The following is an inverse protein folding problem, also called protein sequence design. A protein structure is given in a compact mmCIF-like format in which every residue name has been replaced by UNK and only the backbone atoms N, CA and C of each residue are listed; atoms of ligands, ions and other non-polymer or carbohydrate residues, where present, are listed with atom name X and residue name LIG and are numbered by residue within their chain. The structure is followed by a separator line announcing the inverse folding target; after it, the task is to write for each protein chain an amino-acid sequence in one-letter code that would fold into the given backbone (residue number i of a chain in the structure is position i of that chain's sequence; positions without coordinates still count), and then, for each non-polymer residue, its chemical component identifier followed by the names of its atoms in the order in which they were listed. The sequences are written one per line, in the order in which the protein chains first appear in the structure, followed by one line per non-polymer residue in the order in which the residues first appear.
data_IF_383364770535
#
_entry.id   IF_383364770535
#
_cell.length_a   1.000
_cell.length_b   1.000
_cell.length_c   1.000
_cell.angle_alpha   90.00
_cell.angle_beta   90.00
_cell.angle_gamma   90.00
#
_symmetry.space_group_name_H-M   'P 1'
#
loop_
_entity.id
_entity.type
_entity.pdbx_description
1 polymer ?
#
# COMPACT_ATOMS: atom_id res chain seq x y z
N UNK A 1 8.83 -1.83 -1.00
CA UNK A 1 8.90 -0.84 -1.61
C UNK A 1 7.51 -1.27 -3.33
N UNK A 2 6.03 -1.07 -2.67
CA UNK A 2 5.18 -1.47 -3.69
C UNK A 2 4.93 -0.68 -5.43
N UNK A 3 4.98 -1.93 -6.36
CA UNK A 3 4.87 -0.71 -7.17
C UNK A 3 3.40 -0.74 -7.29
N UNK A 4 3.28 0.13 -8.39
CA UNK A 4 1.56 1.36 -8.28
C UNK A 4 1.25 0.75 -9.84
N UNK A 5 0.47 -0.38 -9.55
CA UNK A 5 -0.27 -1.26 -11.12
C UNK A 5 -0.93 -0.42 -12.29
N UNK A 6 -0.62 1.13 -12.00
CA UNK A 6 -0.96 1.89 -13.05
C UNK A 6 -1.04 1.91 -14.71
N UNK A 7 0.39 1.24 -14.95
CA UNK A 7 0.76 1.12 -16.53
C UNK A 7 0.18 -0.78 -17.14
N UNK A 8 0.17 -1.52 -17.92
CA UNK A 8 0.05 -2.11 -18.63
C UNK A 8 1.42 -3.06 -18.30
N UNK A 9 2.26 -2.67 -17.47
CA UNK A 9 3.99 -3.46 -17.06
C UNK A 9 4.99 -2.51 -16.38
N UNK A 10 5.84 -3.43 -15.86
CA UNK A 10 6.48 -3.29 -15.75
C UNK A 10 7.52 -2.12 -16.07
N UNK A 11 8.10 -0.74 -15.57
CA UNK A 11 9.76 -0.54 -16.41
C UNK A 11 10.39 -0.76 -15.42
N UNK A 12 11.85 -0.40 -16.21
CA UNK A 12 13.40 -0.28 -15.83
C UNK A 12 13.34 0.05 -14.21
N UNK A 13 12.78 0.82 -13.98
CA UNK A 13 12.99 1.40 -12.32
C UNK A 13 12.78 0.68 -11.17
N UNK A 14 12.10 0.44 -11.91
CA UNK A 14 10.59 -1.01 -10.82
C UNK A 14 11.84 -1.99 -9.96
N UNK A 15 12.24 -3.04 -10.96
CA UNK A 15 13.24 -3.90 -10.82
C UNK A 15 14.49 -3.39 -9.73
N UNK A 16 15.04 -1.93 -10.31
CA UNK A 16 16.07 -1.59 -9.83
C UNK A 16 16.08 -1.49 -8.15
N UNK A 17 14.86 -1.36 -7.49
CA UNK A 17 15.20 -1.73 -5.83
C UNK A 17 14.43 -2.96 -5.66
N UNK A 18 14.48 -4.13 -6.18
CA UNK A 18 14.01 -5.02 -5.80
C UNK A 18 14.96 -6.09 -6.14
N UNK A 19 15.75 -6.17 -6.98
CA UNK A 19 16.98 -6.83 -7.24
C UNK A 19 17.56 -6.25 -6.18
N UNK A 20 18.62 -5.34 -5.13
CA UNK A 20 19.42 -5.28 -4.26
C UNK A 20 18.25 -5.75 -3.14
N UNK A 21 17.07 -6.01 -2.90
CA UNK A 21 16.52 -6.31 -1.55
C UNK A 21 16.45 -8.18 -1.88
N UNK A 22 16.21 -8.70 -3.19
CA UNK A 22 16.01 -9.82 -3.90
C UNK A 22 17.68 -10.49 -3.16
N UNK A 23 18.66 -10.46 -3.62
CA UNK A 23 20.10 -10.57 -3.49
C UNK A 23 19.93 -10.99 -1.48
N UNK A 24 19.94 -9.26 -0.99
CA UNK A 24 20.41 -10.02 0.39
C UNK A 24 19.14 -10.78 0.74
N UNK A 25 17.86 -11.15 0.49
CA UNK A 25 17.20 -12.05 0.84
C UNK A 25 17.34 -13.45 0.34
N UNK A 26 17.92 -13.59 -0.42
CA UNK A 26 18.60 -14.76 -0.89
C UNK A 26 19.57 -15.46 0.12
N UNK A 27 20.69 -14.52 -0.22
CA UNK A 27 22.11 -14.31 1.31
C UNK A 27 21.88 -14.62 2.35
N UNK A 28 20.91 -14.01 2.81
CA UNK A 28 20.34 -14.23 4.57
C UNK A 28 20.05 -15.89 4.34
N UNK A 29 18.89 -16.07 3.16
CA UNK A 29 18.33 -17.97 3.54
C UNK A 29 19.20 -18.55 3.43
N UNK A 30 20.44 -18.48 2.27
CA UNK A 30 21.64 -19.22 2.85
C UNK A 30 22.82 -19.29 3.80
N UNK A 31 22.47 -18.34 4.51
CA UNK A 31 23.15 -18.16 6.46
C UNK A 31 22.31 -18.77 7.19
N UNK A 32 20.66 -19.10 6.76
CA UNK A 32 20.11 -20.21 7.41
C UNK A 32 19.02 -18.83 8.14
N UNK A 33 18.65 -17.90 8.02
CA UNK A 33 17.41 -16.87 8.48
C UNK A 33 16.65 -16.89 8.28
N UNK A 34 15.45 -16.79 9.22
CA UNK A 34 13.76 -17.00 8.25
C UNK A 34 14.18 -15.67 7.60
N UNK A 35 13.79 -15.67 6.53
CA UNK A 35 13.38 -14.43 5.98
C UNK A 35 12.38 -14.20 5.27
N UNK A 36 11.22 -13.04 5.72
CA UNK A 36 10.27 -12.35 5.51
C UNK A 36 10.44 -11.35 4.35
N UNK A 37 10.38 -11.99 2.80
CA UNK A 37 10.63 -11.18 1.91
C UNK A 37 8.99 -10.94 1.12
N UNK A 38 8.33 -10.24 1.53
CA UNK A 38 6.82 -9.98 0.57
C UNK A 38 6.91 -9.09 -0.55
N UNK A 39 5.65 -9.49 -1.11
CA UNK A 39 5.90 -7.72 -2.37
C UNK A 39 4.11 -7.76 -2.39
N UNK A 40 3.95 -6.72 -3.12
CA UNK A 40 2.36 -6.68 -2.67
C UNK A 40 2.16 -5.63 -4.21
N UNK A 41 1.24 -4.73 -4.03
CA UNK A 41 0.86 -2.94 -4.93
C UNK A 41 0.38 -2.43 -4.15
N UNK A 42 0.37 -1.10 -4.54
CA UNK A 42 0.07 -0.13 -4.36
C UNK A 42 -1.14 0.35 -5.23
N UNK A 43 -2.32 0.07 -5.10
CA UNK A 43 -3.16 -0.07 -6.02
C UNK A 43 -4.86 0.80 -6.10
N UNK A 44 -4.33 1.62 -4.99
CA UNK A 44 -5.26 2.94 -5.02
C UNK A 44 -4.71 3.99 -5.91
N UNK A 45 -5.32 5.09 -6.17
CA UNK A 45 -5.36 6.29 -6.76
C UNK A 45 -5.57 7.18 -8.14
N UNK A 46 -5.50 7.88 -8.07
CA UNK A 46 -6.30 9.06 -9.16
C UNK A 46 -5.91 8.33 -10.52
N UNK A 47 -4.68 8.12 -10.81
CA UNK A 47 -4.42 7.42 -12.34
C UNK A 47 -5.51 6.57 -12.54
N UNK A 48 -6.15 5.45 -11.81
CA UNK A 48 -6.90 4.03 -12.37
C UNK A 48 -8.40 4.72 -12.22
N UNK A 49 -8.56 5.83 -11.18
CA UNK A 49 -10.31 6.54 -11.55
C UNK A 49 -10.28 7.45 -12.71
N UNK A 50 -9.08 8.10 -13.09
CA UNK A 50 -9.34 8.41 -14.52
C UNK A 50 -9.36 7.85 -15.66
N UNK A 51 -8.43 6.38 -15.48
CA UNK A 51 -8.79 5.82 -16.57
C UNK A 51 -10.21 5.05 -16.57
N UNK A 52 -10.66 4.77 -15.77
CA UNK A 52 -12.24 4.50 -15.25
C UNK A 52 -13.39 5.35 -15.81
N UNK A 53 -12.96 6.71 -15.84
CA UNK A 53 -13.64 7.61 -15.73
C UNK A 53 -13.76 7.63 -17.65
N UNK A 54 -12.36 7.75 -18.77
CA UNK A 54 -12.30 7.59 -19.77
C UNK A 54 -13.20 6.55 -20.22
N UNK A 55 -12.85 5.39 -19.61
CA UNK A 55 -13.34 3.98 -20.46
C UNK A 55 -14.36 3.39 -20.04
N UNK A 56 -15.11 4.08 -18.80
CA UNK A 56 -16.49 3.51 -18.71
C UNK A 56 -15.89 2.06 -17.75
N UNK A 57 -14.70 1.86 -17.64
CA UNK A 57 -14.29 0.84 -16.88
C UNK A 57 -13.99 0.60 -15.21
N UNK A 58 -14.63 -0.26 -14.96
CA UNK A 58 -14.13 -0.26 -13.09
C UNK A 58 -13.23 -0.10 -12.81
N UNK A 59 -12.78 0.59 -12.20
CA UNK A 59 -11.03 0.69 -11.69
C UNK A 59 -10.84 -0.30 -11.12
N UNK A 60 -11.19 -1.40 -10.42
CA UNK A 60 -11.03 -2.57 -9.92
C UNK A 60 -10.47 -3.49 -10.70
N UNK A 61 -10.91 -3.43 -12.02
CA UNK A 61 -11.05 -4.56 -13.39
C UNK A 61 -9.64 -4.25 -13.74
N UNK A 62 -9.16 -2.86 -14.04
CA UNK A 62 -8.37 -2.58 -15.05
C UNK A 62 -6.98 -2.95 -13.95
N UNK A 63 -7.03 -2.34 -12.90
CA UNK A 63 -6.15 -2.66 -11.71
C UNK A 63 -5.60 -4.40 -11.78
N UNK A 64 -6.46 -4.98 -11.25
CA UNK A 64 -6.01 -6.46 -11.47
C UNK A 64 -5.82 -6.92 -12.44
N UNK A 65 -5.81 -6.46 -13.94
CA UNK A 65 -5.62 -6.94 -14.85
C UNK A 65 -4.10 -6.54 -15.13
N UNK A 66 -3.46 -4.95 -14.31
CA UNK A 66 -2.27 -4.85 -14.43
C UNK A 66 -1.34 -5.19 -13.47
N UNK A 67 -2.55 -5.97 -12.39
CA UNK A 67 -1.38 -6.56 -10.88
C UNK A 67 -0.77 -8.05 -11.81
N UNK A 68 -2.00 -8.64 -12.46
CA UNK A 68 -1.34 -9.72 -12.99
C UNK A 68 -0.38 -9.54 -13.86
N UNK A 69 -0.54 -8.76 -14.84
CA UNK A 69 0.62 -8.43 -15.62
C UNK A 69 1.97 -7.95 -15.11
N UNK A 70 2.03 -7.36 -13.95
CA UNK A 70 3.14 -7.45 -13.15
C UNK A 70 3.61 -8.17 -12.62
N UNK A 71 3.11 -9.62 -12.16
CA UNK A 71 3.02 -10.37 -11.04
C UNK A 71 4.09 -11.29 -12.38
N UNK A 72 3.45 -11.60 -13.58
CA UNK A 72 3.73 -12.27 -14.57
C UNK A 72 4.97 -11.45 -14.75
N UNK A 73 5.37 -10.52 -14.72
CA UNK A 73 7.01 -9.99 -15.27
C UNK A 73 7.68 -10.36 -14.09
N UNK A 74 6.94 -10.09 -13.17
CA UNK A 74 8.35 -10.35 -11.46
C UNK A 74 8.45 -11.79 -11.52
N UNK A 75 7.80 -12.64 -11.52
CA UNK A 75 7.84 -14.20 -11.77
C UNK A 75 9.42 -14.38 -13.09
N UNK A 76 9.05 -13.78 -14.32
CA UNK A 76 9.57 -14.04 -15.08
C UNK A 76 11.28 -13.42 -14.86
N UNK A 77 11.40 -12.69 -13.96
CA UNK A 77 12.40 -12.34 -13.76
C UNK A 77 13.51 -12.98 -12.52
N UNK A 78 12.33 -13.88 -11.63
CA UNK A 78 12.82 -14.79 -10.75
C UNK A 78 13.38 -14.57 -9.55
N UNK A 79 12.50 -13.20 -9.25
CA UNK A 79 12.50 -12.92 -7.74
C UNK A 79 12.07 -13.93 -6.69
N UNK A 80 12.66 -13.89 -5.82
CA UNK A 80 12.20 -14.99 -4.32
C UNK A 80 11.23 -14.08 -3.74
N UNK A 81 10.09 -13.61 -4.00
CA UNK A 81 9.27 -13.27 -2.85
C UNK A 81 8.20 -14.15 -2.50
N UNK A 82 7.93 -13.56 -1.33
CA UNK A 82 6.67 -14.55 -0.89
C UNK A 82 5.38 -13.92 -1.04
N UNK A 83 4.76 -14.56 -1.81
CA UNK A 83 3.68 -14.40 -2.95
C UNK A 83 2.12 -14.52 -2.30
N UNK A 84 2.91 -15.90 -0.74
CA UNK A 84 1.80 -16.48 -0.01
C UNK A 84 1.20 -15.07 1.18
N UNK A 85 1.70 -13.79 0.92
CA UNK A 85 2.14 -12.77 1.74
C UNK A 85 1.64 -11.79 0.92
N UNK A 86 1.02 -11.79 -0.28
CA UNK A 86 0.90 -10.35 -1.41
C UNK A 86 0.08 -9.88 -0.78
N UNK A 87 0.11 -8.42 -0.58
CA UNK A 87 -0.68 -7.52 -0.25
C UNK A 87 -0.91 -6.64 -1.76
N UNK A 88 -2.10 -6.29 -1.79
CA UNK A 88 -3.00 -5.06 -2.37
C UNK A 88 -3.82 -4.04 -1.73
N UNK A 89 -3.26 -2.69 -1.68
CA UNK A 89 -3.77 -1.87 -0.62
C UNK A 89 -5.62 -1.30 -1.21
N UNK A 90 -5.79 -2.10 -2.23
CA UNK A 90 -6.92 -1.52 -2.81
C UNK A 90 -8.04 -3.18 -2.23
N UNK A 91 -7.60 -3.67 -0.99
CA UNK A 91 -8.29 -4.66 -0.49
C UNK A 91 -9.09 -4.62 0.51
N UNK A 92 -10.33 -4.50 0.64
CA UNK A 92 -11.02 -4.35 2.12
C UNK A 92 -10.53 -4.74 2.96
N UNK A 93 -9.45 -6.08 3.13
CA UNK A 93 -9.02 -6.50 4.42
C UNK A 93 -8.00 -5.70 4.82
N UNK A 94 -7.58 -4.72 3.87
CA UNK A 94 -6.27 -3.92 4.13
C UNK A 94 -6.98 -2.22 4.19
N UNK A 95 -7.46 -1.79 3.34
CA UNK A 95 -7.68 -0.11 3.62
C UNK A 95 -8.96 -0.13 5.11
N UNK A 96 -9.37 -1.14 5.55
CA UNK A 96 -10.27 -1.29 6.41
C UNK A 96 -9.26 -0.20 7.89
N UNK A 97 -7.97 -0.79 7.50
CA UNK A 97 -7.03 -0.12 8.72
C UNK A 97 -6.45 0.94 8.38
N UNK A 98 -6.92 1.58 7.11
CA UNK A 98 -6.66 2.94 6.69
C UNK A 98 -7.86 4.09 6.98
N UNK A 99 -8.43 3.18 6.79
CA UNK A 99 -10.23 3.57 7.50
C UNK A 99 -10.44 3.79 8.80
N UNK A 100 -10.07 3.02 9.94
CA UNK A 100 -9.91 3.39 11.27
C UNK A 100 -9.09 4.36 11.55
N UNK A 101 -8.12 4.25 11.04
CA UNK A 101 -7.08 5.25 11.56
C UNK A 101 -7.40 6.94 10.67
N UNK A 102 -8.08 6.90 9.65
CA UNK A 102 -8.39 7.96 9.79
C UNK A 102 -9.49 8.60 10.51
N UNK A 103 -10.49 7.63 10.68
CA UNK A 103 -11.43 7.88 11.76
C UNK A 103 -11.21 8.43 13.54
N UNK A 104 -10.21 7.63 13.63
CA UNK A 104 -9.29 8.26 15.05
C UNK A 104 -9.00 9.55 14.59
N UNK A 105 -8.72 9.76 13.71
CA UNK A 105 -7.57 10.93 13.37
C UNK A 105 -8.64 12.41 13.28
N UNK A 106 -9.76 11.70 12.44
CA UNK A 106 -10.97 12.73 12.48
C UNK A 106 -11.52 13.18 13.78
N UNK A 107 -11.36 12.20 14.69
CA UNK A 107 -12.21 12.63 16.10
C UNK A 107 -10.84 12.81 16.83
N UNK A 108 -10.47 13.82 16.37
CA UNK A 108 -8.89 14.11 17.39
C UNK A 108 -8.41 14.92 16.66
N UNK A 109 -7.95 16.21 17.77
CA UNK A 109 -7.32 17.35 17.45
C UNK A 109 -5.82 17.25 18.18
N UNK A 110 -4.76 18.36 17.62
CA UNK A 110 -3.80 18.15 18.88
C UNK A 110 -3.58 19.23 19.44
N UNK A 111 -3.41 18.79 20.71
CA UNK A 111 -3.31 20.02 22.01
C UNK A 111 -1.92 20.62 22.01
N UNK A 112 -1.58 21.97 21.51
CA UNK A 112 0.16 22.41 21.43
C UNK A 112 -0.20 22.47 23.11
N UNK A 113 -0.55 22.77 24.29
CA UNK A 113 -0.26 23.07 25.69
C UNK A 113 -0.17 21.59 26.05
N UNK A 114 -0.55 20.02 25.36
CA UNK A 114 -0.06 19.56 26.22
C UNK A 114 0.76 18.55 25.19
N UNK A 115 1.14 18.92 24.07
CA UNK A 115 1.84 18.55 23.04
C UNK A 115 1.11 17.04 22.39
N UNK A 116 -0.16 16.61 22.57
CA UNK A 116 -0.53 15.03 22.23
C UNK A 116 -2.02 15.74 21.48
N UNK A 117 -2.37 14.72 21.38
CA UNK A 117 -3.59 14.50 20.32
C UNK A 117 -4.90 14.23 21.84
N UNK A 118 -5.63 14.52 21.55
CA UNK A 118 -7.04 14.77 22.21
C UNK A 118 -8.34 14.43 21.34
N UNK A 119 -8.93 14.22 22.14
CA UNK A 119 -10.66 13.66 21.29
C UNK A 119 -11.35 15.17 21.42
N UNK A 120 -11.82 15.53 19.98
CA UNK A 120 -12.88 16.18 19.71
C UNK A 120 -14.15 16.58 20.43
N UNK A 121 -14.42 15.20 20.72
CA UNK A 121 -15.67 15.22 21.89
C UNK A 121 -15.36 15.75 23.57
N UNK A 122 -13.89 16.07 24.15
CA UNK A 122 -13.58 16.90 24.93
C UNK A 122 -13.28 18.18 24.94
N UNK A 123 -12.72 18.60 23.43
CA UNK A 123 -13.30 20.23 23.06
C UNK A 123 -14.05 20.82 22.90
N UNK A 124 -15.54 20.20 22.43
CA UNK A 124 -16.74 20.58 22.33
C UNK A 124 -17.19 21.04 23.80
N UNK A 125 -16.70 19.95 24.80
CA UNK A 125 -17.61 20.49 25.92
C UNK A 125 -16.66 21.49 27.20
N UNK A 126 -15.30 21.88 26.96
CA UNK A 126 -14.93 22.66 27.59
C UNK A 126 -14.23 24.12 26.71
N UNK A 127 -15.44 24.36 25.30
CA UNK A 127 -15.48 25.50 24.88
C UNK A 127 -17.04 26.08 25.03
N UNK A 128 -17.85 25.33 25.84
CA UNK A 128 -19.24 25.71 26.35
C UNK A 128 -18.91 26.08 27.08
N UNK A 129 -17.98 26.32 28.79
CA UNK A 129 -17.68 26.97 29.78
C UNK A 129 -16.99 27.98 29.80
N UNK A 130 -16.74 28.55 28.58
CA UNK A 130 -15.94 30.11 28.43
C UNK A 130 -16.65 30.63 28.05
#
# INVERSE_FOLDING_TARGET
MFPYPSGAGLHVGHPLGYIASDIYSRFKRHKGYNVLHPQGYDSFGLPAEQYAIRTGQHPRKTTYENINMYRKQLDRIGFSFDWSREIRTSDPKYYKWTQWIFTLMFNSYYCPKDKKAKSCLLYTSDAADE
#
